data_IF_792296375632
#
_entry.id   IF_792296375632
#
_cell.length_a   1.000
_cell.length_b   1.000
_cell.length_c   1.000
_cell.angle_alpha   90.00
_cell.angle_beta   90.00
_cell.angle_gamma   90.00
#
_symmetry.space_group_name_H-M   'P 1'
#
loop_
_entity.id
_entity.type
_entity.pdbx_description
1 polymer ?
#
# COMPACT_ATOMS: atom_id res chain seq x y z
N UNK A 1 -19.01 -39.79 6.91
CA UNK A 1 -17.87 -39.57 5.50
C UNK A 1 -16.58 -39.32 5.83
N UNK A 2 -15.98 -39.04 4.98
CA UNK A 2 -14.21 -38.86 5.06
C UNK A 2 -13.69 -37.73 4.68
N UNK A 3 -13.08 -36.98 5.70
CA UNK A 3 -13.18 -35.66 5.45
C UNK A 3 -11.19 -35.43 4.55
N UNK A 4 -11.19 -35.20 3.84
CA UNK A 4 -9.76 -35.44 3.55
C UNK A 4 -8.79 -34.40 3.01
N UNK A 5 -7.96 -34.35 3.81
CA UNK A 5 -6.69 -32.91 4.12
C UNK A 5 -5.64 -33.56 4.39
N UNK A 6 -4.95 -32.09 3.75
CA UNK A 6 -3.88 -32.14 3.62
C UNK A 6 -2.49 -32.27 4.63
N UNK A 7 -1.17 -33.17 5.18
CA UNK A 7 -0.98 -33.24 6.53
C UNK A 7 0.14 -31.64 6.06
N UNK A 8 0.34 -30.58 7.56
CA UNK A 8 1.14 -29.28 7.21
C UNK A 8 2.61 -29.26 6.96
N UNK A 9 3.18 -31.19 7.49
CA UNK A 9 4.66 -30.92 7.71
C UNK A 9 4.93 -31.95 6.78
N UNK A 10 4.24 -32.93 5.89
CA UNK A 10 4.84 -33.90 4.58
C UNK A 10 4.10 -34.00 3.57
N UNK A 11 2.71 -33.24 3.43
CA UNK A 11 1.76 -32.68 2.18
C UNK A 11 0.98 -34.19 1.87
N UNK A 12 1.20 -34.99 2.56
CA UNK A 12 0.23 -36.23 2.13
C UNK A 12 -0.77 -36.37 2.38
N UNK A 13 -1.97 -37.10 1.75
CA UNK A 13 -3.43 -36.50 1.80
C UNK A 13 -3.72 -37.98 3.15
N UNK A 14 -4.40 -37.06 3.84
CA UNK A 14 -5.04 -37.97 5.65
C UNK A 14 -6.32 -38.15 5.04
N UNK A 15 -7.13 -38.91 5.24
CA UNK A 15 -8.71 -39.43 5.35
C UNK A 15 -8.68 -39.75 6.70
N UNK A 16 -9.62 -38.82 7.27
CA UNK A 16 -10.22 -38.94 9.17
C UNK A 16 -11.75 -39.16 8.70
N UNK A 17 -12.18 -39.51 9.61
CA UNK A 17 -13.17 -39.84 9.81
C UNK A 17 -13.80 -38.33 9.85
N UNK A 18 -15.25 -38.56 9.89
CA UNK A 18 -15.90 -36.82 10.62
C UNK A 18 -16.31 -36.65 11.84
N UNK A 19 -16.05 -37.92 12.56
CA UNK A 19 -16.27 -38.01 13.62
C UNK A 19 -14.89 -37.26 14.35
N UNK A 20 -14.01 -37.09 13.81
CA UNK A 20 -12.13 -36.62 13.87
C UNK A 20 -12.40 -35.11 13.53
N UNK A 21 -13.34 -34.22 13.00
CA UNK A 21 -13.82 -33.12 12.70
C UNK A 21 -13.59 -32.65 13.95
N UNK A 22 -12.84 -31.32 13.73
CA UNK A 22 -12.74 -30.76 14.80
C UNK A 22 -11.39 -30.74 15.99
N UNK A 23 -11.09 -32.02 16.22
CA UNK A 23 -10.05 -32.94 16.94
C UNK A 23 -8.72 -32.63 16.35
N UNK A 24 -7.54 -33.03 16.90
CA UNK A 24 -6.12 -32.96 16.64
C UNK A 24 -6.01 -34.16 16.49
N UNK A 25 -5.20 -34.75 15.65
CA UNK A 25 -5.29 -36.44 14.82
C UNK A 25 -3.87 -36.68 14.57
N UNK A 26 -2.65 -37.57 14.52
CA UNK A 26 -1.83 -38.03 14.42
C UNK A 26 -1.64 -38.36 12.73
N UNK A 27 -0.84 -37.57 12.01
CA UNK A 27 -0.13 -38.59 10.52
C UNK A 27 0.18 -39.27 10.30
N UNK A 28 -1.03 -40.25 9.82
CA UNK A 28 -0.11 -41.34 9.53
C UNK A 28 1.50 -42.11 9.03
N UNK A 29 1.64 -41.09 8.22
CA UNK A 29 2.79 -40.54 7.64
C UNK A 29 4.37 -40.36 8.10
N UNK A 30 4.05 -39.04 9.26
CA UNK A 30 4.96 -38.36 9.50
C UNK A 30 4.63 -38.36 11.21
N UNK A 31 3.69 -38.97 11.57
CA UNK A 31 3.22 -38.71 12.86
C UNK A 31 3.08 -37.56 13.70
N UNK A 32 3.38 -36.37 12.91
CA UNK A 32 2.79 -35.24 13.66
C UNK A 32 1.32 -35.09 13.75
N UNK A 33 1.66 -34.08 14.88
CA UNK A 33 0.20 -33.83 15.38
C UNK A 33 -0.63 -32.55 14.04
N UNK A 34 -1.67 -32.76 13.74
CA UNK A 34 -2.59 -32.38 12.43
C UNK A 34 -4.32 -32.27 12.90
N UNK A 35 -4.82 -30.98 12.89
CA UNK A 35 -5.56 -30.38 13.05
C UNK A 35 -6.85 -30.92 12.39
N UNK A 36 -7.90 -31.79 12.42
CA UNK A 36 -8.80 -31.98 11.30
C UNK A 36 -10.08 -31.07 11.85
N UNK A 37 -10.30 -30.23 10.64
CA UNK A 37 -11.36 -29.15 10.06
C UNK A 37 -12.88 -29.77 10.49
N UNK A 38 -13.82 -29.21 10.85
CA UNK A 38 -14.81 -29.97 11.03
C UNK A 38 -15.37 -29.33 9.58
N UNK A 39 -16.54 -30.86 9.07
CA UNK A 39 -16.94 -30.10 7.44
C UNK A 39 -17.42 -28.97 7.80
N UNK A 40 -17.76 -28.15 7.04
CA UNK A 40 -18.74 -26.65 6.89
C UNK A 40 -20.45 -27.44 6.99
N UNK A 41 -20.67 -27.37 8.24
CA UNK A 41 -21.81 -27.72 8.26
C UNK A 41 -22.60 -26.91 7.01
N UNK A 42 -23.60 -27.73 6.14
CA UNK A 42 -24.52 -27.30 4.86
C UNK A 42 -25.05 -25.94 5.46
N UNK A 43 -24.72 -24.87 5.26
CA UNK A 43 -24.61 -23.58 6.29
C UNK A 43 -26.10 -23.38 6.77
N UNK A 44 -26.64 -23.05 7.74
CA UNK A 44 -27.42 -21.46 8.05
C UNK A 44 -27.03 -20.34 6.50
N UNK A 45 -27.77 -20.33 6.16
CA UNK A 45 -27.89 -19.31 5.18
C UNK A 45 -28.62 -18.23 6.29
N UNK A 46 -27.36 -17.28 6.60
CA UNK A 46 -27.38 -16.34 7.20
C UNK A 46 -28.27 -15.12 6.22
N UNK A 47 -29.63 -15.33 6.78
CA UNK A 47 -30.57 -14.38 6.13
C UNK A 47 -29.91 -12.96 6.88
N UNK A 48 -29.47 -11.91 5.97
CA UNK A 48 -29.38 -10.71 5.71
C UNK A 48 -30.38 -9.96 6.36
N UNK A 49 -29.76 -9.14 7.50
CA UNK A 49 -31.23 -7.81 8.07
C UNK A 49 -31.66 -7.00 6.91
N UNK A 50 -33.49 -6.79 7.36
CA UNK A 50 -33.93 -6.18 6.11
C UNK A 50 -32.82 -4.94 6.22
N UNK A 51 -32.64 -4.22 4.98
CA UNK A 51 -32.23 -2.47 4.64
C UNK A 51 -33.28 -1.67 6.04
N UNK A 52 -32.80 -0.85 6.26
CA UNK A 52 -33.51 0.13 6.89
C UNK A 52 -33.86 1.12 5.73
N UNK A 53 -34.35 1.32 5.33
CA UNK A 53 -34.48 2.78 4.60
C UNK A 53 -34.51 4.21 4.82
N UNK A 54 -34.92 4.36 6.24
CA UNK A 54 -34.62 5.51 6.53
C UNK A 54 -32.86 5.55 7.32
N UNK A 55 -32.26 4.71 7.39
CA UNK A 55 -30.73 4.63 7.30
C UNK A 55 -30.16 4.54 6.06
N UNK A 56 -30.86 4.52 4.90
CA UNK A 56 -30.35 4.16 3.73
C UNK A 56 -30.14 5.57 3.09
N UNK A 57 -31.10 6.44 3.71
CA UNK A 57 -31.63 7.50 3.06
C UNK A 57 -30.79 8.55 3.33
N UNK A 58 -30.53 8.79 4.93
CA UNK A 58 -29.68 9.56 5.81
C UNK A 58 -28.30 9.46 4.85
N UNK A 59 -27.82 7.95 4.52
CA UNK A 59 -26.30 7.62 4.80
C UNK A 59 -25.95 7.98 2.75
N UNK A 60 -27.48 8.44 2.18
CA UNK A 60 -27.07 8.43 0.53
C UNK A 60 -27.03 10.39 0.46
N UNK A 61 -28.02 11.31 1.49
CA UNK A 61 -27.79 12.29 1.72
C UNK A 61 -26.19 12.79 1.92
N UNK A 62 -25.77 12.14 3.37
CA UNK A 62 -24.40 12.30 3.57
C UNK A 62 -23.08 12.21 2.81
N UNK A 63 -23.67 11.22 1.89
CA UNK A 63 -22.76 11.23 0.66
C UNK A 63 -22.71 12.32 -0.63
N UNK A 64 -24.04 12.37 -0.60
CA UNK A 64 -24.26 13.66 -1.84
C UNK A 64 -23.71 15.06 -1.19
N UNK A 65 -23.57 15.67 0.05
CA UNK A 65 -23.01 16.35 0.68
C UNK A 65 -21.64 16.55 0.93
N UNK A 66 -20.77 15.17 1.46
CA UNK A 66 -19.98 14.91 0.99
C UNK A 66 -18.93 15.14 0.10
N UNK A 67 -19.67 14.61 -0.99
CA UNK A 67 -18.98 14.86 -3.15
C UNK A 67 -19.65 16.42 -2.87
N UNK A 68 -20.35 17.02 -2.92
CA UNK A 68 -20.65 18.78 -2.93
C UNK A 68 -19.49 19.17 -2.15
N UNK A 69 -19.50 19.31 -1.01
CA UNK A 69 -18.18 19.87 -0.41
C UNK A 69 -16.67 19.65 -0.82
N UNK A 70 -16.14 18.23 -1.04
CA UNK A 70 -15.06 17.76 -1.91
C UNK A 70 -14.82 19.18 -2.71
N UNK A 71 -15.95 18.82 -4.33
CA UNK A 71 -15.45 19.75 -4.86
C UNK A 71 -15.87 21.00 -5.09
N UNK A 72 -16.81 21.83 -3.90
CA UNK A 72 -16.17 23.43 -3.77
C UNK A 72 -14.73 23.26 -2.93
N UNK A 73 -14.45 22.69 -2.41
CA UNK A 73 -12.72 22.56 -1.72
C UNK A 73 -11.88 23.09 -2.92
N UNK A 74 -11.86 21.67 -3.85
CA UNK A 74 -11.13 21.61 -5.34
C UNK A 74 -11.18 23.17 -6.08
N UNK A 75 -12.27 23.48 -6.21
CA UNK A 75 -12.32 25.05 -7.13
C UNK A 75 -12.08 25.94 -5.99
N UNK A 76 -12.02 26.19 -4.50
CA UNK A 76 -11.88 27.34 -3.99
C UNK A 76 -9.84 27.44 -3.51
N UNK A 77 -9.35 26.29 -4.12
CA UNK A 77 -7.77 25.91 -3.99
C UNK A 77 -7.34 26.89 -5.33
N UNK A 78 -8.15 26.35 -6.22
CA UNK A 78 -7.92 26.64 -7.78
C UNK A 78 -8.21 28.49 -8.33
N UNK A 79 -8.34 29.48 -6.80
CA UNK A 79 -8.37 30.82 -7.02
C UNK A 79 -6.92 30.90 -7.07
N UNK A 80 -5.90 31.36 -7.81
CA UNK A 80 -4.35 31.43 -7.24
C UNK A 80 -4.72 33.17 -6.34
N UNK A 81 -3.68 33.27 -5.26
CA UNK A 81 -3.43 34.54 -4.64
C UNK A 81 -3.32 35.74 -5.59
N UNK A 82 -4.43 36.62 -5.81
CA UNK A 82 -4.27 38.06 -6.36
C UNK A 82 -2.58 38.42 -6.50
N UNK A 83 -1.73 38.56 -6.96
CA UNK A 83 -0.43 38.75 -6.68
C UNK A 83 0.58 38.12 -6.86
N UNK A 84 0.57 37.38 -8.40
CA UNK A 84 1.66 36.66 -8.97
C UNK A 84 2.03 36.44 -10.68
N UNK A 85 2.46 37.53 -11.36
CA UNK A 85 1.90 37.44 -12.98
C UNK A 85 3.14 35.97 -12.74
N UNK A 86 2.80 34.75 -12.94
CA UNK A 86 4.02 33.27 -13.24
C UNK A 86 3.20 33.14 -14.60
N UNK A 87 3.29 33.27 -15.36
CA UNK A 87 3.07 32.67 -16.81
C UNK A 87 4.64 31.82 -16.17
N UNK A 88 4.48 30.40 -16.94
CA UNK A 88 5.61 29.31 -16.28
C UNK A 88 6.97 29.71 -17.03
N UNK A 89 7.83 30.32 -16.12
CA UNK A 89 8.97 30.78 -16.81
C UNK A 89 9.90 29.48 -17.13
N UNK A 90 10.20 30.01 -18.59
CA UNK A 90 11.25 28.39 -19.09
C UNK A 90 11.82 28.00 -18.19
N UNK A 91 12.44 27.20 -17.39
CA UNK A 91 13.52 26.78 -16.57
C UNK A 91 14.78 27.68 -16.98
N UNK A 92 15.19 28.52 -15.74
CA UNK A 92 16.30 29.21 -16.60
C UNK A 92 17.78 27.88 -16.68
N UNK A 93 18.40 28.17 -18.15
CA UNK A 93 19.67 26.80 -18.22
C UNK A 93 20.89 27.20 -16.76
N UNK A 94 20.26 26.28 -16.42
CA UNK A 94 21.86 26.13 -15.07
C UNK A 94 20.93 25.70 -13.52
N UNK A 95 20.46 25.31 -13.25
CA UNK A 95 19.83 24.82 -11.66
C UNK A 95 20.08 23.65 -11.88
N UNK A 96 21.36 23.00 -11.74
CA UNK A 96 21.66 21.20 -11.90
C UNK A 96 20.89 21.12 -10.78
N UNK A 97 20.18 20.36 -10.50
CA UNK A 97 19.27 19.34 -9.80
C UNK A 97 20.30 17.94 -9.22
N UNK A 98 20.88 18.40 -7.94
CA UNK A 98 21.78 16.95 -7.69
C UNK A 98 20.60 16.17 -7.34
N UNK A 99 20.20 15.24 -8.10
CA UNK A 99 19.55 13.81 -7.56
C UNK A 99 19.81 13.45 -6.89
N UNK A 100 20.90 13.06 -6.68
CA UNK A 100 21.55 12.13 -5.23
C UNK A 100 21.56 12.69 -4.06
N UNK A 101 21.76 13.97 -3.94
CA UNK A 101 21.28 14.83 -2.46
C UNK A 101 19.73 15.07 -2.41
N UNK A 102 18.92 14.90 -3.43
CA UNK A 102 17.35 15.01 -3.19
C UNK A 102 17.04 13.78 -2.94
N UNK A 103 17.27 12.38 -3.60
CA UNK A 103 16.98 11.31 -2.96
C UNK A 103 17.08 11.05 -1.57
N UNK A 104 18.62 10.75 -1.54
CA UNK A 104 18.81 10.80 0.33
C UNK A 104 17.87 11.67 1.07
N UNK A 105 18.09 12.97 0.68
CA UNK A 105 16.92 14.15 1.67
C UNK A 105 15.57 13.22 1.72
N UNK A 106 14.95 12.45 0.69
CA UNK A 106 13.53 12.00 0.83
C UNK A 106 13.74 10.31 1.16
N UNK A 107 14.77 9.95 1.49
CA UNK A 107 14.79 8.90 2.21
C UNK A 107 15.35 8.94 3.67
N UNK A 108 15.47 10.17 3.80
CA UNK A 108 16.43 10.90 5.48
C UNK A 108 14.64 11.32 6.06
N UNK A 109 13.60 12.11 5.22
CA UNK A 109 12.51 12.68 5.06
C UNK A 109 11.62 11.38 5.97
N UNK A 110 11.57 10.48 5.19
CA UNK A 110 10.93 9.10 5.02
C UNK A 110 11.08 8.33 6.17
N UNK A 111 12.42 8.27 6.92
CA UNK A 111 12.85 7.60 8.14
C UNK A 111 12.45 8.63 9.38
N UNK A 112 12.24 9.36 8.91
CA UNK A 112 12.04 10.60 9.96
C UNK A 112 10.32 10.99 10.80
N UNK A 113 9.98 10.26 9.65
CA UNK A 113 7.74 10.09 9.43
C UNK A 113 7.77 12.00 9.03
N UNK A 114 8.71 12.80 8.07
CA UNK A 114 8.54 13.65 7.73
C UNK A 114 8.37 13.99 6.73
N UNK A 115 6.79 13.45 6.57
CA UNK A 115 6.15 13.26 5.36
C UNK A 115 5.87 14.90 4.34
N UNK A 116 5.62 15.54 5.19
CA UNK A 116 5.66 16.99 4.20
C UNK A 116 6.95 17.52 3.36
N UNK A 117 8.29 17.38 4.33
CA UNK A 117 9.52 16.99 3.88
C UNK A 117 9.72 16.47 3.03
N UNK A 118 8.81 15.19 2.68
CA UNK A 118 9.08 14.48 1.91
C UNK A 118 8.65 14.85 0.16
N UNK A 119 7.12 15.18 -0.03
CA UNK A 119 6.57 15.77 -0.67
C UNK A 119 7.02 17.11 -1.43
N UNK A 120 7.86 17.60 -0.46
CA UNK A 120 8.56 19.11 -1.03
C UNK A 120 9.42 18.81 -2.04
N UNK A 121 10.12 17.66 -1.71
CA UNK A 121 11.17 16.65 -2.52
C UNK A 121 11.01 16.21 -3.42
N UNK A 122 9.89 15.28 -3.44
CA UNK A 122 9.29 14.60 -4.38
C UNK A 122 8.56 15.89 -6.02
N UNK A 123 8.30 16.98 -5.40
CA UNK A 123 7.75 18.43 -5.85
C UNK A 123 9.22 19.02 -6.62
N UNK A 124 10.31 18.86 -6.22
CA UNK A 124 11.48 19.30 -6.37
C UNK A 124 11.87 18.33 -7.68
N UNK A 125 12.56 16.95 -7.12
CA UNK A 125 12.74 16.20 -8.32
C UNK A 125 11.45 15.85 -9.73
N UNK A 126 10.16 16.22 -9.46
CA UNK A 126 9.58 16.04 -10.92
C UNK A 126 9.78 17.03 -11.51
N UNK A 127 10.66 18.32 -10.97
CA UNK A 127 11.33 19.32 -12.16
C UNK A 127 12.25 18.47 -12.79
N UNK A 128 12.76 17.82 -12.56
CA UNK A 128 14.00 17.24 -13.61
C UNK A 128 13.29 16.05 -14.50
N UNK A 129 11.88 15.82 -14.09
CA UNK A 129 11.11 14.44 -14.77
C UNK A 129 11.51 13.45 -15.00
N UNK A 130 11.71 13.20 -16.32
CA UNK A 130 12.57 11.49 -16.24
C UNK A 130 13.89 11.02 -16.02
N UNK A 131 14.36 12.18 -15.86
CA UNK A 131 16.40 11.94 -15.49
C UNK A 131 16.18 11.45 -13.79
N UNK A 132 15.35 12.15 -13.11
CA UNK A 132 15.17 12.30 -12.14
C UNK A 132 13.99 10.43 -11.87
N UNK A 133 13.97 9.77 -12.21
CA UNK A 133 13.24 8.63 -12.75
C UNK A 133 14.09 7.90 -12.81
N UNK A 134 14.79 7.85 -13.86
CA UNK A 134 15.75 6.76 -14.16
C UNK A 134 17.16 6.85 -13.43
N UNK A 135 16.97 8.08 -12.87
CA UNK A 135 17.94 7.44 -11.53
C UNK A 135 18.14 7.06 -10.18
N UNK A 136 16.71 7.11 -9.73
CA UNK A 136 16.16 6.52 -8.86
C UNK A 136 15.63 4.55 -9.17
N UNK A 137 15.18 4.60 -10.77
CA UNK A 137 15.33 3.10 -11.03
C UNK A 137 16.44 2.30 -11.05
N UNK A 138 17.35 2.99 -11.92
CA UNK A 138 19.19 2.44 -11.30
C UNK A 138 19.11 2.76 -9.61
N UNK A 139 19.41 3.61 -8.91
CA UNK A 139 19.64 3.23 -7.67
C UNK A 139 18.93 2.09 -7.25
N UNK A 140 17.67 1.25 -7.51
CA UNK A 140 16.60 0.33 -6.45
C UNK A 140 16.84 -1.08 -7.40
N UNK A 141 17.59 -0.85 -8.57
CA UNK A 141 18.36 -1.87 -9.52
C UNK A 141 19.78 -2.84 -8.66
N UNK A 142 20.39 -1.40 -8.36
CA UNK A 142 21.80 -1.61 -7.44
C UNK A 142 22.24 -2.62 -6.20
N UNK A 143 23.08 -3.33 -6.13
CA UNK A 143 23.10 -4.32 -5.28
C UNK A 143 23.26 -3.69 -3.51
N UNK A 144 23.74 -1.92 -3.44
CA UNK A 144 24.29 -1.17 -2.88
C UNK A 144 23.59 -0.18 -2.48
N UNK A 145 22.24 -0.13 -2.34
CA UNK A 145 21.36 1.19 -2.08
C UNK A 145 22.50 2.43 -1.11
N UNK A 146 22.54 3.60 -0.93
CA UNK A 146 23.05 4.57 -0.03
C UNK A 146 22.86 3.92 1.49
N UNK A 147 23.69 4.07 2.27
CA UNK A 147 24.04 3.49 3.70
C UNK A 147 23.32 4.54 4.08
N UNK A 148 22.11 4.82 4.89
CA UNK A 148 21.19 5.91 5.74
C UNK A 148 21.14 4.62 7.25
N UNK A 149 21.48 5.63 8.06
CA UNK A 149 21.88 5.52 9.35
C UNK A 149 20.58 5.00 9.90
N UNK A 150 20.39 3.58 10.28
CA UNK A 150 18.97 3.39 11.24
C UNK A 150 17.95 2.38 10.33
N UNK A 151 18.24 2.68 8.58
CA UNK A 151 17.12 2.13 7.62
C UNK A 151 17.92 0.96 7.26
N UNK A 152 17.00 -0.60 7.52
CA UNK A 152 16.97 -1.52 6.88
C UNK A 152 17.14 -1.76 5.26
N UNK A 153 17.77 -2.29 4.61
CA UNK A 153 17.76 -2.15 2.70
C UNK A 153 16.57 -2.51 2.67
N UNK A 154 15.52 -3.56 3.05
CA UNK A 154 14.54 -3.76 2.32
C UNK A 154 13.12 -2.20 2.17
N UNK A 155 13.77 -1.64 3.26
CA UNK A 155 12.75 -0.74 3.88
C UNK A 155 13.07 0.47 2.83
N UNK A 156 14.86 1.12 2.26
CA UNK A 156 15.39 1.96 1.41
C UNK A 156 14.59 1.22 -0.06
N UNK A 157 14.54 -0.01 -0.04
CA UNK A 157 13.76 -0.23 -1.60
C UNK A 157 12.48 -0.38 -1.62
N UNK A 158 11.56 0.06 -0.23
CA UNK A 158 10.33 0.42 0.02
C UNK A 158 10.24 1.79 -0.80
N UNK A 159 10.84 2.74 0.29
CA UNK A 159 10.74 4.05 -0.38
C UNK A 159 11.06 4.74 -1.49
N UNK A 160 12.31 3.61 -2.40
CA UNK A 160 12.41 4.12 -3.73
C UNK A 160 11.63 3.77 -4.71
N UNK A 161 10.75 2.35 -4.48
CA UNK A 161 9.88 2.15 -5.52
C UNK A 161 8.46 3.18 -5.04
N UNK A 162 8.26 4.03 -3.53
CA UNK A 162 7.09 4.70 -3.83
C UNK A 162 7.82 5.40 -4.22
N UNK A 163 9.23 6.43 -4.50
CA UNK A 163 9.31 7.68 -4.88
C UNK A 163 9.15 7.51 -6.48
N UNK A 164 9.46 6.31 -6.99
CA UNK A 164 9.31 5.85 -8.55
C UNK A 164 7.86 6.01 -9.26
N UNK A 165 6.90 5.67 -7.97
CA UNK A 165 5.26 5.94 -8.45
C UNK A 165 4.99 6.98 -8.14
N UNK A 166 5.75 7.91 -7.16
CA UNK A 166 5.02 9.49 -7.62
C UNK A 166 5.30 10.10 -8.49
N UNK A 167 6.30 9.77 -9.13
CA UNK A 167 6.92 10.74 -10.17
C UNK A 167 6.29 9.97 -11.88
N UNK A 168 6.10 8.97 -11.66
CA UNK A 168 4.91 8.75 -12.91
C UNK A 168 3.23 9.40 -12.79
#
# INVERSE_FOLDING_TARGET
MSIELHCTRCSKLIRAPDEAGGKRGRCPYCKESVYIPMPPEEGEEFKLAPIDEAEEQRARQLRREAIGYAASVDHETATPPDGAAGGVPAPPPGEVIDLAAEVNAFLVAMRDSRLEDADAVVATLSKAGNRARDYVEGLSVDEMPPEIENLPPPLVQGFLKALVSRLS
#
